data_IF_149328721753
#
_entry.id   IF_149328721753
#
_cell.length_a   1.000
_cell.length_b   1.000
_cell.length_c   1.000
_cell.angle_alpha   90.00
_cell.angle_beta   90.00
_cell.angle_gamma   90.00
#
_symmetry.space_group_name_H-M   'P 1'
#
loop_
_entity.id
_entity.type
_entity.pdbx_description
1 polymer ?
#
# COMPACT_ATOMS: atom_id res chain seq x y z
N UNK A 1 19.20 13.08 -1.65
CA UNK A 1 19.16 14.15 -2.88
C UNK A 1 20.92 14.27 -3.60
N UNK A 2 21.16 14.73 -3.05
CA UNK A 2 22.81 14.35 -3.70
C UNK A 2 23.64 13.61 -4.80
N UNK A 3 22.85 12.34 -3.68
CA UNK A 3 23.57 10.85 -3.79
C UNK A 3 22.49 10.43 -5.13
N UNK A 4 20.98 10.89 -5.74
CA UNK A 4 20.50 10.86 -6.64
C UNK A 4 20.90 11.26 -8.07
N UNK A 5 21.10 12.99 -7.56
CA UNK A 5 21.63 13.95 -9.04
C UNK A 5 23.07 13.16 -8.88
N UNK A 6 24.02 12.30 -8.78
CA UNK A 6 24.79 11.81 -9.15
C UNK A 6 25.07 10.49 -10.23
N UNK A 7 23.43 9.93 -9.26
CA UNK A 7 23.42 8.84 -10.51
C UNK A 7 23.02 9.13 -11.87
N UNK A 8 23.97 7.87 -12.56
CA UNK A 8 23.49 7.86 -14.02
C UNK A 8 22.19 7.45 -14.71
N UNK A 9 21.09 6.79 -13.97
CA UNK A 9 20.04 6.36 -13.90
C UNK A 9 19.27 7.15 -13.86
N UNK A 10 19.02 8.09 -13.19
CA UNK A 10 18.06 9.40 -13.17
C UNK A 10 18.01 10.36 -14.36
N UNK A 11 17.06 10.67 -14.84
CA UNK A 11 16.88 11.75 -15.84
C UNK A 11 16.74 12.72 -15.75
N UNK A 12 17.59 13.14 -16.83
CA UNK A 12 18.24 14.77 -16.95
C UNK A 12 17.17 15.83 -15.84
N UNK A 13 16.01 15.64 -16.53
CA UNK A 13 15.08 16.73 -16.06
C UNK A 13 14.55 16.55 -14.45
N UNK A 14 14.76 15.08 -14.30
CA UNK A 14 14.77 15.09 -12.65
C UNK A 14 15.61 15.54 -11.82
N UNK A 15 16.45 15.37 -12.61
CA UNK A 15 18.14 16.04 -12.08
C UNK A 15 18.21 17.38 -11.57
N UNK A 16 17.69 18.59 -12.45
CA UNK A 16 17.30 20.32 -12.64
C UNK A 16 16.65 20.70 -11.41
N UNK A 17 15.18 19.20 -11.51
CA UNK A 17 14.79 19.54 -10.58
C UNK A 17 15.11 19.21 -8.89
N UNK A 18 15.73 18.24 -8.68
CA UNK A 18 16.73 17.78 -7.39
C UNK A 18 17.75 19.04 -7.17
N UNK A 19 18.00 19.50 -8.22
CA UNK A 19 18.94 20.77 -8.13
C UNK A 19 18.74 21.94 -7.55
N UNK A 20 17.81 22.26 -7.79
CA UNK A 20 16.96 23.58 -7.69
C UNK A 20 16.23 23.09 -6.13
N UNK A 21 15.50 21.96 -5.74
CA UNK A 21 15.43 21.57 -4.55
C UNK A 21 16.86 21.72 -3.62
N UNK A 22 17.89 21.25 -3.89
CA UNK A 22 18.99 21.09 -3.22
C UNK A 22 19.27 22.74 -2.47
N UNK A 23 18.69 23.84 -3.21
CA UNK A 23 19.55 24.94 -3.35
C UNK A 23 18.30 25.60 -1.72
N UNK A 24 17.56 24.71 -1.24
CA UNK A 24 16.58 25.23 -0.50
C UNK A 24 17.65 24.89 1.21
N UNK A 25 18.28 24.07 0.97
CA UNK A 25 19.75 22.73 1.89
C UNK A 25 20.76 23.47 2.41
N UNK A 26 21.06 24.61 1.74
CA UNK A 26 22.04 25.05 1.62
C UNK A 26 22.92 25.53 2.81
N UNK A 27 22.51 25.53 4.14
CA UNK A 27 22.37 25.30 5.47
C UNK A 27 22.28 24.00 5.87
N UNK A 28 22.25 23.35 5.78
CA UNK A 28 22.00 21.77 5.94
C UNK A 28 23.45 21.10 5.69
N UNK A 29 23.76 20.68 6.77
CA UNK A 29 25.05 20.21 6.99
C UNK A 29 24.64 18.63 6.48
N UNK A 30 25.55 18.17 5.15
CA UNK A 30 25.77 16.53 5.09
C UNK A 30 25.87 15.61 5.60
N UNK A 31 25.06 14.65 5.74
CA UNK A 31 25.61 13.43 6.78
C UNK A 31 25.55 12.19 5.50
N UNK A 32 26.53 11.37 5.83
CA UNK A 32 27.14 10.36 5.59
C UNK A 32 26.05 9.35 5.48
N UNK A 33 25.32 8.67 4.85
CA UNK A 33 24.47 7.08 4.73
C UNK A 33 24.33 6.31 6.16
N UNK A 34 25.91 5.81 6.07
CA UNK A 34 26.24 4.97 7.22
C UNK A 34 26.16 5.65 8.40
N UNK A 35 26.08 7.22 8.42
CA UNK A 35 25.83 7.94 10.03
C UNK A 35 24.86 8.14 10.44
N UNK A 36 23.59 7.57 9.38
CA UNK A 36 22.07 8.00 9.96
C UNK A 36 21.90 6.84 10.65
N UNK A 37 21.10 7.24 11.83
CA UNK A 37 20.97 6.49 12.88
C UNK A 37 19.14 6.27 13.09
N UNK A 38 18.80 5.74 11.93
CA UNK A 38 17.41 5.33 11.46
C UNK A 38 16.35 4.90 12.82
N UNK A 39 16.71 3.73 13.78
CA UNK A 39 16.20 3.94 14.63
C UNK A 39 15.79 4.04 15.53
N UNK A 40 16.91 5.93 15.92
CA UNK A 40 16.60 7.02 16.99
C UNK A 40 15.94 8.06 16.23
N UNK A 41 15.25 7.99 15.12
CA UNK A 41 14.37 9.00 14.80
C UNK A 41 13.20 9.03 15.28
N UNK A 42 12.66 9.76 16.03
CA UNK A 42 11.51 9.98 16.66
C UNK A 42 10.08 10.85 16.33
N UNK A 43 9.42 10.23 15.96
CA UNK A 43 8.22 11.00 15.36
C UNK A 43 7.22 11.62 16.00
N UNK A 44 6.83 12.77 16.17
CA UNK A 44 5.78 12.88 17.06
C UNK A 44 4.62 13.43 16.14
N UNK A 45 3.15 13.94 17.16
CA UNK A 45 1.70 13.61 16.53
C UNK A 45 1.78 14.85 15.34
N UNK A 46 2.10 15.84 15.22
CA UNK A 46 2.77 16.66 14.21
C UNK A 46 3.20 16.95 12.84
N UNK A 47 4.34 15.35 13.21
CA UNK A 47 5.67 15.50 11.93
C UNK A 47 5.02 14.11 11.72
N UNK A 48 4.11 13.34 11.48
CA UNK A 48 3.70 11.63 10.96
C UNK A 48 4.20 11.88 9.05
N UNK A 49 3.87 12.90 8.44
CA UNK A 49 4.04 12.96 7.05
C UNK A 49 5.77 12.65 7.05
N UNK A 50 6.13 13.49 8.03
CA UNK A 50 7.93 13.48 7.86
C UNK A 50 8.62 11.61 7.85
N UNK A 51 7.56 10.87 8.91
CA UNK A 51 7.62 9.27 8.91
C UNK A 51 7.85 8.84 7.54
N UNK A 52 6.85 8.88 6.61
CA UNK A 52 6.63 8.47 5.17
C UNK A 52 7.71 8.86 4.68
N UNK A 53 8.53 9.90 4.20
CA UNK A 53 9.39 10.37 3.59
C UNK A 53 10.59 10.13 4.24
N UNK A 54 10.79 10.07 5.40
CA UNK A 54 12.27 9.19 5.90
C UNK A 54 12.34 7.84 5.82
N UNK A 55 11.32 7.07 5.70
CA UNK A 55 10.49 5.61 5.26
C UNK A 55 11.77 5.53 3.71
N UNK A 56 10.94 6.43 3.05
CA UNK A 56 11.70 6.25 1.59
C UNK A 56 12.61 6.65 1.48
N UNK A 57 13.30 7.73 1.81
CA UNK A 57 14.61 7.86 2.27
C UNK A 57 15.42 6.63 2.62
N UNK A 58 15.21 5.76 3.63
CA UNK A 58 15.73 5.05 4.12
C UNK A 58 15.94 3.83 2.62
N UNK A 59 14.56 3.38 2.44
CA UNK A 59 14.83 2.31 1.32
C UNK A 59 15.60 2.88 0.00
N UNK A 60 15.71 4.12 -0.44
CA UNK A 60 16.15 4.48 -1.29
C UNK A 60 17.88 4.79 -0.74
N UNK A 61 18.31 4.85 0.20
CA UNK A 61 19.67 4.98 0.76
C UNK A 61 19.86 3.41 0.50
N UNK A 62 19.24 2.51 1.19
CA UNK A 62 19.76 1.08 1.06
C UNK A 62 19.73 0.48 -0.12
N UNK A 63 18.74 0.55 -0.87
CA UNK A 63 19.07 0.52 -2.51
C UNK A 63 20.53 0.58 -3.11
N UNK A 64 20.67 2.16 -2.55
CA UNK A 64 21.94 2.68 -3.25
C UNK A 64 22.88 1.91 -3.05
N UNK A 65 23.21 1.81 -1.67
CA UNK A 65 24.28 1.14 -0.93
C UNK A 65 24.62 -0.28 -1.20
N UNK A 66 23.69 -1.05 -1.51
CA UNK A 66 23.66 -2.24 -1.53
C UNK A 66 23.49 -2.82 -3.53
N UNK A 67 23.56 -1.96 -3.99
CA UNK A 67 24.36 -1.49 -5.39
C UNK A 67 25.77 -1.25 -6.33
N UNK A 68 25.98 -0.83 -5.35
CA UNK A 68 27.70 -0.08 -4.82
C UNK A 68 28.78 -1.07 -4.61
N UNK A 69 28.12 -2.71 -4.45
CA UNK A 69 29.16 -3.26 -4.49
C UNK A 69 29.34 -4.24 -5.54
N UNK A 70 28.55 -4.23 -6.36
CA UNK A 70 28.39 -5.02 -7.77
C UNK A 70 27.64 -3.95 -9.13
N UNK A 71 28.91 -4.08 -9.74
CA UNK A 71 28.56 -3.04 -10.94
C UNK A 71 27.36 -3.45 -11.89
N UNK A 72 26.62 -2.95 -12.43
CA UNK A 72 25.26 -3.00 -12.80
C UNK A 72 24.01 -3.37 -12.20
N UNK A 73 23.31 -2.87 -12.94
CA UNK A 73 21.51 -2.67 -12.91
C UNK A 73 21.03 -3.88 -12.06
N UNK A 74 21.19 -3.51 -10.99
CA UNK A 74 20.34 -4.44 -10.28
C UNK A 74 19.53 -3.11 -9.08
N UNK A 75 19.11 -1.93 -9.38
CA UNK A 75 18.62 -1.34 -8.34
C UNK A 75 16.90 -1.67 -8.30
N UNK A 76 16.34 -2.74 -8.97
CA UNK A 76 15.11 -3.21 -8.94
C UNK A 76 14.74 -4.87 -8.32
N UNK A 77 15.73 -5.37 -8.34
CA UNK A 77 15.72 -6.80 -7.67
C UNK A 77 16.06 -6.87 -6.05
N UNK A 78 16.39 -5.93 -5.13
CA UNK A 78 17.07 -5.71 -3.74
C UNK A 78 15.94 -5.18 -2.85
N UNK A 79 15.24 -4.60 -3.05
CA UNK A 79 13.99 -4.62 -2.50
C UNK A 79 13.56 -5.72 -1.89
N UNK A 80 14.12 -6.03 -0.67
CA UNK A 80 13.21 -7.05 -0.07
C UNK A 80 12.02 -7.61 -0.50
N UNK A 81 11.07 -8.63 -0.84
CA UNK A 81 10.15 -9.00 -1.27
C UNK A 81 9.16 -8.37 0.33
N UNK A 82 9.28 -8.65 1.47
CA UNK A 82 9.08 -8.05 2.90
C UNK A 82 8.84 -6.62 3.17
N UNK A 83 10.00 -5.56 2.65
CA UNK A 83 9.57 -4.44 2.49
C UNK A 83 9.04 -4.10 1.70
N UNK A 84 8.98 -4.70 0.31
CA UNK A 84 7.84 -4.03 -0.68
C UNK A 84 6.59 -4.48 -0.33
N UNK A 85 6.14 -5.35 0.05
CA UNK A 85 4.81 -5.93 1.00
C UNK A 85 4.57 -5.22 2.16
N UNK A 86 5.12 -4.87 2.59
CA UNK A 86 4.62 -4.27 3.82
C UNK A 86 4.80 -2.81 3.72
N UNK A 87 5.64 -1.92 2.84
CA UNK A 87 5.18 -0.38 2.42
C UNK A 87 4.15 -0.40 1.15
N UNK A 88 3.68 -1.52 0.38
CA UNK A 88 2.29 -1.44 -0.23
C UNK A 88 1.09 -1.69 0.49
N UNK A 89 0.79 -2.25 1.72
CA UNK A 89 0.41 -2.50 2.85
C UNK A 89 -0.08 -1.26 3.35
N UNK A 90 1.19 -0.51 3.41
CA UNK A 90 1.02 1.10 4.49
C UNK A 90 0.76 1.89 3.45
N UNK A 91 1.27 2.02 2.24
CA UNK A 91 0.60 2.96 1.30
C UNK A 91 -0.98 3.04 1.05
N UNK A 92 -1.72 1.87 0.75
CA UNK A 92 -2.60 1.25 0.96
C UNK A 92 -4.15 2.25 2.15
N UNK A 93 -3.50 1.62 3.47
CA UNK A 93 -4.08 1.91 4.72
C UNK A 93 -3.47 3.69 4.95
N UNK A 94 -2.67 4.33 4.25
CA UNK A 94 -2.57 5.69 4.76
C UNK A 94 -3.69 6.54 3.75
N UNK A 95 -3.68 6.13 2.52
CA UNK A 95 -4.19 6.39 1.54
C UNK A 95 -5.77 6.48 2.12
N UNK A 96 -6.43 5.35 2.62
CA UNK A 96 -7.87 5.82 3.04
C UNK A 96 -7.57 6.34 4.79
N UNK A 97 -6.73 6.50 5.39
CA UNK A 97 -6.64 7.00 6.35
C UNK A 97 -6.55 8.73 6.06
N UNK A 98 -6.18 9.24 5.34
CA UNK A 98 -5.69 10.59 4.62
C UNK A 98 -6.51 11.23 4.36
N UNK A 99 -6.85 10.83 3.02
CA UNK A 99 -8.35 11.08 2.36
C UNK A 99 -9.96 10.50 2.47
N UNK A 100 -10.11 9.21 3.33
CA UNK A 100 -11.26 8.85 3.64
C UNK A 100 -11.14 8.49 5.39
N UNK A 101 -11.36 9.36 6.41
CA UNK A 101 -11.22 9.47 7.69
C UNK A 101 -12.82 8.50 8.01
N UNK A 102 -13.62 8.58 7.45
CA UNK A 102 -14.97 8.40 7.86
C UNK A 102 -14.93 6.34 7.29
N UNK A 103 -13.80 5.78 6.46
CA UNK A 103 -14.11 4.69 6.62
C UNK A 103 -13.32 3.91 7.91
N UNK A 104 -12.46 4.98 8.52
CA UNK A 104 -11.92 4.16 9.54
C UNK A 104 -10.71 3.39 9.50
N UNK A 105 -9.96 3.60 8.55
CA UNK A 105 -9.13 2.81 7.95
C UNK A 105 -8.07 1.82 8.73
N UNK A 106 -8.24 0.63 9.62
CA UNK A 106 -6.86 0.29 10.74
C UNK A 106 -6.83 -1.39 10.36
N UNK A 107 -5.51 -1.92 10.40
CA UNK A 107 -5.87 -3.12 10.83
C UNK A 107 -6.51 -3.37 11.97
N UNK A 108 -7.17 -4.89 11.67
CA UNK A 108 -8.06 -5.58 12.92
C UNK A 108 -7.56 -6.50 13.19
N UNK A 109 -7.37 -7.43 14.12
CA UNK A 109 -7.49 -8.36 15.07
C UNK A 109 -8.78 -9.05 14.61
N UNK A 110 -9.07 -9.99 13.88
CA UNK A 110 -10.50 -11.26 14.01
C UNK A 110 -10.21 -11.86 15.02
N UNK A 111 -11.10 -12.11 15.89
CA UNK A 111 -11.53 -13.66 16.94
C UNK A 111 -12.14 -14.46 15.92
N UNK A 112 -11.46 -15.97 16.63
CA UNK A 112 -12.30 -17.44 15.65
C UNK A 112 -13.32 -16.80 16.45
N UNK A 113 -14.04 -17.53 15.26
CA UNK A 113 -15.58 -18.35 15.62
C UNK A 113 -15.35 -19.56 16.19
N UNK A 114 -15.22 -20.07 17.57
CA UNK A 114 -15.06 -20.98 17.97
C UNK A 114 -16.70 -21.51 18.78
N UNK A 115 -16.88 -22.74 18.99
CA UNK A 115 -18.51 -23.19 19.87
C UNK A 115 -17.77 -23.53 21.32
N UNK A 116 -16.34 -23.70 21.14
CA UNK A 116 -16.30 -24.66 22.61
C UNK A 116 -15.55 -23.56 23.77
N UNK A 117 -15.29 -22.54 22.93
CA UNK A 117 -14.68 -21.73 23.65
C UNK A 117 -12.61 -22.01 23.88
N UNK A 118 -12.34 -23.08 22.96
CA UNK A 118 -10.96 -23.36 23.06
C UNK A 118 -10.43 -22.69 21.95
N UNK A 119 -9.39 -21.93 22.56
CA UNK A 119 -8.81 -20.83 22.01
C UNK A 119 -7.05 -21.22 22.12
N UNK A 120 -6.89 -22.14 22.71
CA UNK A 120 -5.28 -22.46 22.62
C UNK A 120 -4.38 -22.90 21.42
N UNK A 121 -3.48 -22.11 20.77
CA UNK A 121 -2.45 -22.40 19.56
C UNK A 121 -3.18 -22.29 18.57
N UNK A 122 -4.33 -21.53 18.55
CA UNK A 122 -5.11 -20.89 17.22
C UNK A 122 -4.21 -19.74 16.94
N UNK A 123 -3.53 -19.77 15.25
CA UNK A 123 -2.91 -18.37 14.92
C UNK A 123 -3.66 -16.79 15.01
N UNK A 124 -2.70 -16.17 15.44
CA UNK A 124 -3.65 -14.75 15.33
C UNK A 124 -4.19 -14.25 13.48
N UNK A 125 -5.26 -13.90 13.37
CA UNK A 125 -5.61 -13.08 12.57
C UNK A 125 -5.96 -11.53 12.40
N UNK A 126 -5.23 -11.00 12.14
CA UNK A 126 -4.51 -9.82 11.71
C UNK A 126 -5.06 -9.29 10.21
N UNK A 127 -5.53 -8.18 9.92
CA UNK A 127 -5.91 -7.67 8.35
C UNK A 127 -4.90 -6.78 8.36
N UNK A 128 -4.63 -6.52 7.09
CA UNK A 128 -3.59 -5.71 6.52
C UNK A 128 -4.44 -4.27 6.43
N UNK A 129 -5.65 -4.21 6.16
CA UNK A 129 -6.46 -3.37 5.98
C UNK A 129 -7.71 -3.71 6.55
N UNK A 130 -8.34 -2.74 7.25
CA UNK A 130 -10.12 -3.13 7.27
C UNK A 130 -10.52 -1.45 7.13
N UNK A 131 -11.51 -1.24 6.20
CA UNK A 131 -12.63 -0.13 6.11
C UNK A 131 -13.72 -0.48 6.74
N UNK A 132 -14.25 0.23 7.66
CA UNK A 132 -15.66 0.54 8.53
C UNK A 132 -16.31 1.66 7.51
N UNK A 133 -18.31 1.44 7.43
CA UNK A 133 -18.88 2.63 7.25
C UNK A 133 -20.40 1.82 7.08
N UNK A 134 -20.88 2.59 7.65
CA UNK A 134 -22.54 2.31 7.64
C UNK A 134 -23.01 1.00 8.33
N UNK A 135 -22.13 0.22 8.94
CA UNK A 135 -22.54 -1.18 9.65
C UNK A 135 -21.98 -2.07 8.23
N UNK A 136 -21.01 -1.72 7.37
CA UNK A 136 -20.41 -2.69 6.42
C UNK A 136 -18.90 -3.03 6.94
N UNK A 137 -18.50 -3.96 6.38
CA UNK A 137 -16.76 -4.10 6.67
C UNK A 137 -16.17 -4.26 5.12
N UNK A 138 -15.30 -3.74 5.12
CA UNK A 138 -14.31 -4.11 3.82
C UNK A 138 -13.01 -4.59 4.48
N UNK A 139 -12.64 -6.03 4.30
CA UNK A 139 -11.35 -6.65 4.71
C UNK A 139 -10.45 -6.55 3.65
N UNK A 140 -9.45 -5.75 3.69
CA UNK A 140 -8.01 -6.05 2.19
C UNK A 140 -6.80 -6.66 2.62
N UNK A 141 -6.72 -7.35 1.83
CA UNK A 141 -5.29 -7.85 1.95
C UNK A 141 -4.48 -7.74 0.79
N UNK A 142 -3.49 -6.80 1.00
CA UNK A 142 -2.81 -6.15 0.30
C UNK A 142 -1.46 -7.54 -0.31
N UNK A 143 -1.30 -7.43 -1.49
CA UNK A 143 -0.74 -8.31 -2.09
C UNK A 143 0.42 -8.09 -3.10
N UNK A 144 1.78 -7.80 -2.61
CA UNK A 144 2.87 -7.31 -3.42
C UNK A 144 3.86 -8.89 -4.21
N UNK A 145 3.42 -9.50 -5.22
CA UNK A 145 4.03 -10.35 -6.05
C UNK A 145 4.84 -10.48 -6.78
N UNK A 146 5.44 -10.95 -7.91
CA UNK A 146 6.73 -11.10 -8.88
C UNK A 146 5.76 -11.77 -9.77
N UNK A 147 5.01 -12.78 -9.16
CA UNK A 147 3.40 -12.80 -10.43
C UNK A 147 2.46 -13.24 -9.14
N UNK A 148 1.10 -12.54 -9.79
CA UNK A 148 -0.09 -12.48 -9.24
C UNK A 148 -0.65 -14.07 -9.40
N UNK A 149 -0.81 -13.97 -10.42
CA UNK A 149 -1.08 -16.17 -10.94
C UNK A 149 -0.23 -16.97 -9.97
N UNK A 150 -0.69 -18.24 -9.54
CA UNK A 150 0.24 -19.39 -9.98
C UNK A 150 -0.82 -19.78 -10.66
N UNK A 151 0.55 -21.09 -11.87
CA UNK A 151 0.09 -21.77 -12.92
C UNK A 151 0.48 -23.02 -12.74
N UNK A 152 -0.94 -23.96 -12.60
CA UNK A 152 -0.25 -25.53 -12.75
C UNK A 152 -1.34 -26.02 -13.73
N UNK A 153 -0.32 -27.14 -14.83
CA UNK A 153 -0.72 -27.45 -15.87
C UNK A 153 -1.45 -26.68 -16.90
N UNK A 154 -1.08 -25.26 -17.46
CA UNK A 154 -1.69 -24.59 -18.11
C UNK A 154 -2.23 -23.52 -17.38
N UNK A 155 -3.39 -23.76 -16.41
CA UNK A 155 -4.20 -22.85 -15.18
C UNK A 155 -3.97 -22.17 -14.70
N UNK A 156 -4.30 -20.72 -15.35
CA UNK A 156 -3.42 -19.60 -14.11
C UNK A 156 -4.92 -19.64 -13.38
N UNK A 157 -4.67 -19.39 -11.87
CA UNK A 157 -5.47 -19.33 -10.75
C UNK A 157 -5.24 -18.80 -9.42
N UNK A 158 -5.68 -18.12 -8.55
CA UNK A 158 -5.55 -16.96 -7.88
C UNK A 158 -4.55 -17.81 -6.86
N UNK A 159 -3.80 -17.69 -5.99
CA UNK A 159 -2.92 -18.28 -5.27
C UNK A 159 -4.14 -18.93 -3.77
N UNK A 160 -3.99 -20.22 -4.01
CA UNK A 160 -5.25 -20.65 -2.86
C UNK A 160 -5.29 -20.02 -1.24
N UNK A 161 -3.74 -20.31 -0.98
CA UNK A 161 -3.57 -19.80 -0.02
C UNK A 161 -3.98 -18.66 0.73
N UNK A 162 -3.94 -17.31 0.05
CA UNK A 162 -4.51 -16.30 0.11
C UNK A 162 -6.29 -15.99 -0.13
N UNK A 163 -6.96 -16.88 -0.71
CA UNK A 163 -8.71 -17.25 -1.11
C UNK A 163 -8.32 -18.03 0.63
N UNK A 164 -8.39 -18.93 0.49
CA UNK A 164 -8.60 -19.24 2.25
C UNK A 164 -8.75 -18.48 3.30
N UNK A 165 -6.65 -17.39 3.23
CA UNK A 165 -6.93 -16.52 4.53
C UNK A 165 -7.87 -15.29 4.24
N UNK A 166 -8.70 -14.71 3.00
CA UNK A 166 -9.50 -13.96 3.05
C UNK A 166 -11.16 -14.23 3.40
N UNK A 167 -11.34 -15.60 2.63
CA UNK A 167 -12.67 -16.14 2.89
C UNK A 167 -12.25 -16.53 4.65
N UNK A 168 -11.45 -17.23 4.81
CA UNK A 168 -11.40 -16.77 6.67
C UNK A 168 -11.41 -16.06 7.73
N UNK A 169 -11.25 -14.64 7.26
CA UNK A 169 -11.61 -13.29 7.75
C UNK A 169 -12.74 -12.79 7.80
N UNK A 170 -13.27 -13.15 6.54
CA UNK A 170 -14.38 -12.62 6.40
C UNK A 170 -15.21 -13.57 7.07
N UNK A 171 -15.33 -15.10 7.07
CA UNK A 171 -16.44 -15.85 7.46
C UNK A 171 -16.33 -15.81 9.39
N UNK A 172 -15.03 -15.36 9.63
CA UNK A 172 -15.07 -15.50 11.08
C UNK A 172 -15.57 -13.99 11.55
N UNK A 173 -15.56 -12.88 10.91
CA UNK A 173 -16.20 -11.44 11.37
C UNK A 173 -17.41 -11.51 11.30
N UNK A 174 -18.22 -12.26 10.16
CA UNK A 174 -19.67 -11.95 9.94
C UNK A 174 -19.84 -13.70 10.25
N UNK A 175 -20.18 -13.35 11.67
CA UNK A 175 -20.71 -14.70 12.66
C UNK A 175 -22.35 -14.58 12.42
N UNK A 176 -23.06 -13.50 11.96
CA UNK A 176 -24.19 -13.58 12.51
C UNK A 176 -24.95 -13.81 10.73
N UNK A 177 -23.67 -13.83 9.22
CA UNK A 177 -23.92 -13.78 8.24
C UNK A 177 -24.64 -13.30 7.80
N UNK A 178 -24.69 -11.93 7.80
CA UNK A 178 -25.27 -10.86 7.53
C UNK A 178 -24.91 -10.33 6.31
N UNK A 179 -23.85 -10.74 5.79
CA UNK A 179 -23.71 -10.64 4.09
C UNK A 179 -22.72 -8.78 4.29
N UNK A 180 -23.34 -8.13 5.20
CA UNK A 180 -22.59 -6.86 5.78
C UNK A 180 -20.84 -7.00 5.60
N UNK A 181 -19.93 -8.20 5.75
CA UNK A 181 -18.49 -8.19 5.35
C UNK A 181 -18.09 -8.77 3.72
N UNK A 182 -17.57 -8.13 3.33
CA UNK A 182 -16.77 -8.46 2.48
C UNK A 182 -15.12 -8.35 2.70
N UNK A 183 -15.03 -9.27 1.62
CA UNK A 183 -12.87 -9.64 1.45
C UNK A 183 -12.28 -9.28 -0.12
N UNK A 184 -11.28 -8.59 -0.10
CA UNK A 184 -10.52 -8.13 -1.00
C UNK A 184 -9.28 -8.40 -1.07
N UNK A 185 -8.92 -9.49 -1.97
CA UNK A 185 -7.26 -9.45 -2.05
C UNK A 185 -7.10 -8.69 -3.56
N UNK A 186 -6.04 -7.47 -3.24
CA UNK A 186 -5.48 -6.51 -3.61
C UNK A 186 -4.04 -6.84 -4.41
N UNK A 187 -3.93 -7.13 -5.25
CA UNK A 187 -2.67 -7.59 -5.77
C UNK A 187 -2.05 -5.81 -6.48
N UNK A 188 -0.83 -5.98 -6.26
CA UNK A 188 -0.12 -4.76 -7.10
C UNK A 188 0.09 -5.50 -8.70
N UNK A 189 -0.05 -4.66 -9.71
CA UNK A 189 0.31 -5.13 -11.05
C UNK A 189 1.38 -5.50 -11.31
N UNK A 190 1.90 -6.73 -11.65
CA UNK A 190 3.04 -7.18 -11.93
C UNK A 190 3.10 -6.92 -13.77
N UNK A 191 4.23 -7.71 -14.37
CA UNK A 191 4.57 -7.65 -15.60
C UNK A 191 3.57 -8.65 -16.60
N UNK A 192 2.71 -9.45 -15.17
CA UNK A 192 2.11 -10.17 -16.07
C UNK A 192 0.95 -9.80 -17.54
N UNK A 193 0.33 -10.66 -18.38
CA UNK A 193 -0.66 -9.83 -19.03
C UNK A 193 -2.18 -10.10 -18.18
N UNK A 194 -2.03 -11.35 -17.27
CA UNK A 194 -3.56 -11.22 -16.51
C UNK A 194 -3.49 -10.46 -15.36
N UNK A 195 -4.66 -9.30 -15.42
CA UNK A 195 -4.90 -8.56 -14.42
C UNK A 195 -6.27 -9.20 -13.55
N UNK A 196 -6.72 -9.74 -12.88
CA UNK A 196 -7.51 -10.35 -12.02
C UNK A 196 -8.27 -8.78 -11.42
N UNK A 197 -9.53 -8.93 -12.13
CA UNK A 197 -10.92 -8.49 -11.61
C UNK A 197 -12.15 -8.54 -11.21
N UNK A 198 -12.14 -9.81 -10.78
CA UNK A 198 -13.11 -10.56 -10.20
C UNK A 198 -13.83 -10.18 -9.16
N UNK A 199 -15.66 -10.28 -9.13
CA UNK A 199 -16.36 -10.45 -7.76
C UNK A 199 -16.82 -11.87 -7.99
N UNK A 200 -17.04 -12.39 -6.65
CA UNK A 200 -16.97 -13.80 -6.28
C UNK A 200 -18.36 -13.55 -5.08
N UNK A 201 -19.11 -14.09 -5.45
CA UNK A 201 -20.64 -14.65 -4.26
C UNK A 201 -20.37 -16.13 -3.28
N UNK A 202 -19.56 -15.84 -2.23
CA UNK A 202 -18.99 -17.08 -1.40
C UNK A 202 -19.67 -16.94 -0.02
N UNK A 203 -20.25 -18.14 -0.17
CA UNK A 203 -21.44 -18.51 1.10
C UNK A 203 -21.90 -17.19 1.64
N UNK A 204 -22.80 -16.51 1.17
CA UNK A 204 -23.64 -15.09 1.44
C UNK A 204 -22.54 -13.81 1.58
N UNK A 205 -21.09 -13.78 1.60
CA UNK A 205 -20.43 -12.77 1.11
C UNK A 205 -20.11 -12.29 0.16
N UNK A 206 -19.39 -11.43 -0.03
CA UNK A 206 -18.51 -10.84 -1.50
C UNK A 206 -17.21 -10.80 -1.20
N UNK A 207 -16.97 -11.59 -2.21
CA UNK A 207 -15.14 -11.74 -2.07
C UNK A 207 -14.77 -11.27 -3.70
N UNK A 208 -13.64 -10.30 -3.25
CA UNK A 208 -13.40 -9.40 -4.63
C UNK A 208 -11.84 -10.05 -4.54
N UNK A 209 -11.07 -9.84 -6.22
CA UNK A 209 -9.97 -10.37 -6.44
C UNK A 209 -9.60 -8.87 -7.44
N UNK A 210 -8.88 -7.93 -6.92
CA UNK A 210 -8.46 -6.95 -7.57
C UNK A 210 -6.91 -6.55 -8.01
N UNK A 211 -6.87 -5.62 -9.13
CA UNK A 211 -5.33 -5.59 -9.56
C UNK A 211 -5.20 -4.00 -9.23
N UNK A 212 -4.49 -3.45 -8.30
CA UNK A 212 -3.92 -1.85 -8.20
C UNK A 212 -2.84 -1.83 -9.40
N UNK A 213 -3.04 -0.91 -10.30
CA UNK A 213 -1.76 -0.43 -10.96
C UNK A 213 -0.83 0.80 -10.56
N UNK A 214 0.34 0.72 -10.11
CA UNK A 214 0.72 1.21 -9.47
C UNK A 214 2.22 2.36 -10.40
N UNK A 215 2.25 1.33 -11.62
CA UNK A 215 3.01 2.29 -12.67
C UNK A 215 2.77 3.56 -13.34
N UNK A 216 0.54 3.80 -12.80
CA UNK A 216 -0.16 5.09 -13.58
C UNK A 216 0.63 6.42 -12.68
N UNK A 217 0.03 7.81 -13.04
CA UNK A 217 0.20 8.88 -12.14
C UNK A 217 -0.58 8.47 -11.23
N UNK A 218 -0.24 8.87 -9.92
CA UNK A 218 -0.94 9.05 -8.90
C UNK A 218 -2.35 9.41 -8.55
N UNK A 219 -2.79 10.56 -9.43
CA UNK A 219 -4.17 10.80 -9.88
C UNK A 219 -5.36 9.89 -10.39
N UNK A 220 -4.56 8.69 -10.76
CA UNK A 220 -5.14 7.60 -11.96
C UNK A 220 -5.01 6.34 -10.63
N UNK A 221 -3.52 6.41 -10.02
CA UNK A 221 -4.16 5.12 -8.81
C UNK A 221 -4.87 5.70 -7.80
N UNK A 222 -5.15 6.81 -7.09
CA UNK A 222 -6.36 7.70 -6.47
C UNK A 222 -7.36 7.31 -7.14
N UNK A 223 -7.82 7.31 -8.49
CA UNK A 223 -9.10 7.14 -8.75
C UNK A 223 -9.44 5.26 -8.83
N UNK A 224 -8.39 4.38 -8.83
CA UNK A 224 -8.71 3.28 -8.31
C UNK A 224 -8.91 3.05 -7.14
N UNK A 225 -8.28 3.29 -6.29
CA UNK A 225 -8.64 3.36 -4.62
C UNK A 225 -9.92 4.02 -4.62
N UNK A 226 -10.51 5.39 -4.76
CA UNK A 226 -11.76 5.80 -5.14
C UNK A 226 -12.67 4.47 -5.49
N UNK A 227 -12.46 4.16 -6.55
CA UNK A 227 -13.59 2.89 -7.31
C UNK A 227 -13.73 1.81 -6.04
N UNK A 228 -12.82 1.29 -5.89
CA UNK A 228 -12.69 -0.07 -4.84
C UNK A 228 -13.54 0.45 -3.21
N UNK A 229 -13.32 1.36 -2.88
CA UNK A 229 -14.29 2.01 -1.37
C UNK A 229 -15.68 2.06 -1.92
N UNK A 230 -16.07 3.03 -3.15
CA UNK A 230 -17.38 3.21 -3.81
C UNK A 230 -17.97 2.28 -4.57
N UNK A 231 -17.30 1.33 -5.46
CA UNK A 231 -17.52 -0.23 -5.38
C UNK A 231 -18.82 -1.22 -4.33
N UNK A 232 -18.36 -0.85 -2.99
CA UNK A 232 -18.26 -1.69 -1.69
C UNK A 232 -19.65 -0.35 -1.17
N UNK A 233 -19.28 0.37 -0.34
CA UNK A 233 -19.91 0.90 0.49
C UNK A 233 -20.78 2.19 -0.45
N UNK A 234 -20.93 2.44 -1.77
CA UNK A 234 -21.87 2.93 -2.76
C UNK A 234 -21.03 4.21 -2.74
N UNK A 235 -21.60 5.19 -4.05
CA UNK A 235 -20.94 6.51 -4.36
C UNK A 235 -21.64 7.20 -3.00
N UNK A 236 -21.61 7.92 -2.29
CA UNK A 236 -21.88 8.78 -1.43
C UNK A 236 -21.17 9.86 -2.49
N UNK A 237 -22.06 11.18 -2.12
CA UNK A 237 -22.30 11.84 -2.74
C UNK A 237 -20.46 12.56 -2.64
N UNK A 238 -19.13 12.40 -3.56
CA UNK A 238 -18.49 12.93 -3.27
C UNK A 238 -18.22 14.73 -3.91
N UNK A 239 -18.55 15.08 -3.11
CA UNK A 239 -18.46 16.57 -3.33
C UNK A 239 -16.83 16.82 -3.87
N UNK A 240 -16.70 16.83 -5.34
CA UNK A 240 -15.54 16.88 -5.84
C UNK A 240 -14.91 18.81 -5.89
N UNK A 241 -15.40 19.22 -5.25
CA UNK A 241 -14.64 20.67 -4.19
C UNK A 241 -13.79 20.74 -3.04
N UNK A 242 -14.05 19.17 -2.53
CA UNK A 242 -13.38 18.60 -1.42
C UNK A 242 -11.97 17.98 -1.32
N UNK A 243 -11.38 18.51 -2.43
CA UNK A 243 -10.09 18.10 -3.24
C UNK A 243 -9.64 19.71 -2.61
N UNK A 244 -8.82 19.72 -0.83
CA UNK A 244 -9.00 20.64 -0.30
C UNK A 244 -8.12 21.75 -0.67
N UNK A 245 -8.57 23.23 -1.14
CA UNK A 245 -7.57 24.35 -1.38
C UNK A 245 -6.90 24.86 0.10
N UNK A 246 -6.14 23.33 0.16
CA UNK A 246 -4.84 23.45 0.98
C UNK A 246 -3.36 23.78 -0.20
N UNK A 247 -3.01 25.40 -0.32
CA UNK A 247 -2.29 25.59 -0.98
C UNK A 247 -0.99 24.86 -1.47
N UNK A 248 -0.48 24.15 -0.08
CA UNK A 248 0.51 22.86 -0.57
C UNK A 248 -0.06 21.69 -1.16
N UNK A 249 -0.98 21.39 -1.43
CA UNK A 249 -1.54 20.37 -1.86
C UNK A 249 -1.43 20.81 -3.89
N UNK A 250 -2.11 22.21 -3.69
CA UNK A 250 -1.38 22.65 -5.76
C UNK A 250 -0.13 22.58 -5.90
N UNK A 251 0.99 22.94 -4.97
CA UNK A 251 2.01 22.82 -5.04
C UNK A 251 3.15 21.38 -5.55
N UNK A 252 2.27 20.33 -4.65
CA UNK A 252 2.67 19.03 -5.24
C UNK A 252 2.24 18.66 -6.16
N UNK A 253 1.08 18.78 -6.76
CA UNK A 253 0.14 18.28 -8.31
C UNK A 253 1.02 19.28 -8.98
N UNK A 254 1.33 20.85 -8.93
CA UNK A 254 1.81 21.62 -10.19
C UNK A 254 2.88 21.05 -10.35
N UNK A 255 4.10 20.79 -9.31
CA UNK A 255 5.28 20.31 -9.17
C UNK A 255 5.63 19.09 -9.50
N UNK A 256 4.85 18.13 -9.64
CA UNK A 256 5.05 16.52 -10.02
C UNK A 256 6.11 16.22 -9.10
N UNK A 257 5.97 16.46 -7.58
CA UNK A 257 7.01 15.20 -6.31
C UNK A 257 6.23 14.44 -5.78
#
# INVERSE_FOLDING_TARGET
MMILVRQKTVKPDRKVLLKKNLILFENVDMIEPDQIRWDGIRYQRNNQSYRMLMNICYLVLGSLLLSTDKGETKLAVFLDERSTHSLYEKFILEYFRYHHPEYKANPDTIPWNIDDGMIDFLPGMVTDITLKSAGKVLIIDAKYYGHTMQTQYDVSSIHSGNLYQIFAYVKNLDRNQTGNVAGMLLYAKTQEQITPNNKYSMDGNTIWVRTLDLNLPFPQIAEQLEKIAGDYFGSGKFDRTGIGTDRRCKEIIEYGI
#
